data_IF_312889841874
#
_entry.id   IF_312889841874
#
_cell.length_a   1.000
_cell.length_b   1.000
_cell.length_c   1.000
_cell.angle_alpha   90.00
_cell.angle_beta   90.00
_cell.angle_gamma   90.00
#
_symmetry.space_group_name_H-M   'P 1'
#
loop_
_entity.id
_entity.type
_entity.pdbx_description
1 polymer ?
#
# COMPACT_ATOMS: atom_id res chain seq x y z
N UNK A 1 51.55 -27.94 -37.99
CA UNK A 1 51.74 -27.15 -37.11
C UNK A 1 50.36 -26.09 -37.64
N UNK A 2 49.29 -26.36 -38.44
CA UNK A 2 48.29 -25.21 -38.39
C UNK A 2 46.60 -25.77 -37.73
N UNK A 3 46.73 -26.59 -37.06
CA UNK A 3 45.28 -26.89 -36.59
C UNK A 3 45.46 -26.68 -35.12
N UNK A 4 46.08 -26.44 -34.49
CA UNK A 4 46.04 -25.79 -33.08
C UNK A 4 46.03 -24.36 -32.97
N UNK A 5 45.51 -23.78 -33.79
CA UNK A 5 45.72 -22.48 -33.67
C UNK A 5 43.86 -22.00 -34.20
N UNK A 6 43.10 -22.83 -34.52
CA UNK A 6 41.75 -22.64 -34.56
C UNK A 6 40.71 -23.38 -33.62
N UNK A 7 41.05 -23.66 -32.79
CA UNK A 7 40.36 -24.13 -31.68
C UNK A 7 40.44 -23.42 -30.25
N UNK A 8 41.88 -22.58 -30.11
CA UNK A 8 41.91 -21.97 -29.11
C UNK A 8 40.85 -20.70 -29.23
N UNK A 9 40.95 -19.74 -30.89
CA UNK A 9 39.54 -19.15 -31.04
C UNK A 9 37.98 -19.30 -31.19
N UNK A 10 37.86 -20.18 -30.91
CA UNK A 10 36.49 -20.91 -30.52
C UNK A 10 36.23 -21.14 -29.43
N UNK A 11 36.99 -21.23 -28.38
CA UNK A 11 36.95 -21.69 -26.98
C UNK A 11 36.60 -20.05 -26.31
N UNK A 12 37.89 -18.75 -26.89
CA UNK A 12 38.05 -17.57 -26.31
C UNK A 12 36.23 -16.81 -26.82
N UNK A 13 35.70 -17.09 -27.79
CA UNK A 13 34.26 -16.72 -28.05
C UNK A 13 33.50 -17.57 -27.53
N UNK A 14 33.36 -18.35 -27.26
CA UNK A 14 32.16 -18.91 -26.14
C UNK A 14 32.27 -18.71 -24.50
N UNK A 15 33.58 -18.18 -23.98
CA UNK A 15 33.41 -17.71 -22.94
C UNK A 15 33.04 -16.05 -22.84
N UNK A 16 32.76 -15.06 -24.09
CA UNK A 16 32.30 -13.97 -24.00
C UNK A 16 31.07 -13.79 -24.25
N UNK A 17 30.44 -14.98 -24.54
CA UNK A 17 28.61 -15.14 -25.18
C UNK A 17 28.44 -15.52 -23.26
N UNK A 18 28.92 -16.06 -22.04
CA UNK A 18 28.32 -16.01 -20.87
C UNK A 18 27.98 -14.96 -19.91
N UNK A 19 28.90 -14.05 -20.45
CA UNK A 19 28.90 -12.81 -19.51
C UNK A 19 27.54 -12.00 -19.86
N UNK A 20 27.02 -12.49 -20.42
CA UNK A 20 26.06 -11.05 -21.12
C UNK A 20 24.41 -11.40 -20.58
N UNK A 21 24.64 -12.21 -19.48
CA UNK A 21 23.17 -12.18 -18.85
C UNK A 21 23.09 -12.31 -17.17
N UNK A 22 23.79 -11.06 -16.80
CA UNK A 22 23.93 -10.46 -15.17
C UNK A 22 23.89 -9.21 -15.52
N UNK A 23 22.65 -8.50 -15.97
CA UNK A 23 21.93 -7.46 -15.47
C UNK A 23 21.41 -7.22 -14.36
N UNK A 24 22.50 -7.40 -13.37
CA UNK A 24 22.50 -7.26 -12.22
C UNK A 24 21.43 -5.46 -11.42
N UNK A 25 21.03 -5.37 -10.49
CA UNK A 25 20.72 -3.45 -10.06
C UNK A 25 21.57 -2.76 -10.37
N UNK A 26 21.79 -1.39 -10.86
CA UNK A 26 22.15 -0.56 -11.29
C UNK A 26 23.57 -0.37 -10.67
N UNK A 27 24.77 -0.56 -11.03
CA UNK A 27 26.28 -0.97 -10.89
C UNK A 27 26.06 0.43 -9.38
N UNK A 28 26.89 0.73 -8.46
CA UNK A 28 27.00 2.45 -8.21
C UNK A 28 26.47 3.19 -7.78
N UNK A 29 24.92 2.44 -7.21
CA UNK A 29 23.79 3.78 -7.65
C UNK A 29 22.88 2.91 -6.34
N UNK A 30 22.75 3.78 -5.39
CA UNK A 30 21.56 3.68 -4.21
C UNK A 30 20.20 3.67 -4.72
N UNK A 31 19.91 2.25 -4.72
CA UNK A 31 17.89 2.24 -4.83
C UNK A 31 17.65 2.65 -4.19
N UNK A 32 16.35 3.24 -4.92
CA UNK A 32 15.20 4.09 -3.77
C UNK A 32 13.86 3.28 -4.11
N UNK A 33 12.76 3.16 -3.29
CA UNK A 33 11.29 2.83 -2.58
C UNK A 33 11.21 4.24 -2.38
N UNK A 34 10.32 4.52 -3.44
CA UNK A 34 9.52 5.56 -3.15
C UNK A 34 8.24 5.84 -2.66
N UNK A 35 7.25 6.22 -2.08
CA UNK A 35 6.21 5.98 -1.35
C UNK A 35 5.88 7.39 -0.97
N UNK A 36 4.27 7.42 -1.37
CA UNK A 36 3.54 8.65 -1.43
C UNK A 36 2.48 9.04 -0.33
N UNK A 37 3.00 8.33 1.28
CA UNK A 37 2.66 8.94 2.56
C UNK A 37 3.47 9.25 3.15
N UNK A 38 3.67 10.14 4.28
CA UNK A 38 4.30 10.68 5.66
C UNK A 38 4.77 9.83 6.60
N UNK A 39 5.89 9.35 6.88
CA UNK A 39 6.75 8.41 7.66
C UNK A 39 5.47 8.14 8.84
N UNK A 40 5.88 6.66 9.53
CA UNK A 40 5.27 6.15 10.81
C UNK A 40 3.77 5.56 10.23
N UNK A 41 3.06 5.39 9.07
CA UNK A 41 2.29 4.75 8.42
C UNK A 41 2.53 3.18 8.34
N UNK A 42 1.70 2.34 8.05
CA UNK A 42 1.80 0.96 7.92
C UNK A 42 2.54 1.04 5.99
N UNK A 43 2.34 1.91 4.99
CA UNK A 43 2.88 1.78 4.16
C UNK A 43 4.90 2.02 4.64
N UNK A 44 5.16 3.11 5.12
CA UNK A 44 6.48 3.68 6.01
C UNK A 44 7.19 2.20 6.69
N UNK A 45 6.35 1.76 7.41
CA UNK A 45 7.21 0.17 8.56
C UNK A 45 7.10 -0.64 7.40
N UNK A 46 5.67 -1.17 6.01
CA UNK A 46 6.47 -2.46 5.37
C UNK A 46 7.84 -1.48 4.48
N UNK A 47 8.12 -0.83 3.91
CA UNK A 47 8.73 -0.26 3.22
C UNK A 47 10.21 -0.27 3.56
N UNK A 48 10.30 -0.01 4.95
CA UNK A 48 11.55 -0.21 5.35
C UNK A 48 11.74 -1.70 5.85
N UNK A 49 11.02 -2.29 6.45
CA UNK A 49 11.06 -3.85 6.51
C UNK A 49 11.66 -4.44 5.24
N UNK A 50 11.46 -4.20 4.40
CA UNK A 50 11.34 -5.34 3.06
C UNK A 50 12.97 -4.32 2.39
N UNK A 51 13.03 -3.25 2.43
CA UNK A 51 14.27 -2.46 2.15
C UNK A 51 15.61 -2.89 2.89
N UNK A 52 15.33 -3.28 4.09
CA UNK A 52 16.19 -3.66 5.18
C UNK A 52 16.59 -5.07 4.86
N UNK A 53 15.72 -6.25 4.49
CA UNK A 53 16.34 -7.37 4.53
C UNK A 53 16.60 -7.38 2.85
N UNK A 54 16.20 -6.46 1.86
CA UNK A 54 16.60 -6.83 0.38
C UNK A 54 18.15 -6.09 0.12
N UNK A 55 18.00 -5.13 1.29
CA UNK A 55 19.70 -4.59 1.49
C UNK A 55 20.25 -5.77 1.81
N UNK A 56 20.33 -6.39 2.84
CA UNK A 56 21.47 -7.54 3.64
C UNK A 56 21.07 -8.65 2.85
N UNK A 57 20.38 -8.94 1.79
CA UNK A 57 20.32 -9.83 0.86
C UNK A 57 21.73 -10.07 0.05
N UNK A 58 21.36 -8.30 -0.40
CA UNK A 58 22.03 -7.91 -1.94
C UNK A 58 23.50 -8.05 -1.79
N UNK A 59 23.51 -6.77 -0.49
CA UNK A 59 24.38 -5.78 -0.45
C UNK A 59 24.33 -4.18 -0.85
N UNK A 60 22.64 -4.51 -1.63
CA UNK A 60 22.88 -3.03 -2.06
C UNK A 60 22.56 -2.11 -0.96
N UNK A 61 22.82 -0.98 -1.26
CA UNK A 61 22.21 0.19 -1.08
C UNK A 61 20.35 0.59 -0.95
N UNK A 62 19.64 0.25 0.11
CA UNK A 62 18.42 1.17 -0.45
C UNK A 62 17.81 2.21 0.54
N UNK A 63 17.47 3.26 -0.15
CA UNK A 63 16.74 4.66 0.83
C UNK A 63 14.83 4.13 0.25
N UNK A 64 14.60 4.90 1.93
CA UNK A 64 12.99 4.61 1.52
C UNK A 64 12.79 6.42 1.56
N UNK A 65 11.93 6.59 0.59
CA UNK A 65 11.73 7.73 0.47
C UNK A 65 10.47 8.58 -0.48
N UNK A 66 10.04 9.29 1.14
CA UNK A 66 8.80 9.50 1.06
C UNK A 66 8.28 10.76 0.93
N UNK A 67 7.49 10.49 0.04
CA UNK A 67 6.76 11.56 -1.16
C UNK A 67 5.39 12.00 -0.91
N UNK A 68 4.87 12.40 0.15
CA UNK A 68 3.74 12.65 0.28
C UNK A 68 2.63 13.61 -0.06
N UNK A 69 1.51 13.36 -0.43
CA UNK A 69 0.30 13.58 -1.14
C UNK A 69 -0.32 13.70 -2.03
N UNK A 70 -1.74 13.99 -2.19
CA UNK A 70 -2.75 13.47 -3.11
C UNK A 70 -3.12 12.22 -3.34
N UNK A 71 -3.19 11.13 -1.62
CA UNK A 71 -3.62 9.71 -1.64
C UNK A 71 -1.90 9.07 -2.16
N UNK A 72 -1.50 9.51 -2.27
CA UNK A 72 -0.10 8.64 -3.06
C UNK A 72 0.31 9.52 -4.55
N UNK A 73 -0.19 9.94 -5.02
CA UNK A 73 -0.13 9.94 -6.49
C UNK A 73 0.92 11.50 -6.49
N UNK A 74 1.69 12.21 -6.01
CA UNK A 74 2.62 12.74 -6.00
C UNK A 74 4.10 11.69 -6.22
N UNK A 75 4.01 11.05 -5.23
CA UNK A 75 5.43 9.61 -5.40
C UNK A 75 4.86 9.01 -6.47
N UNK A 76 3.89 8.27 -6.90
CA UNK A 76 3.65 7.79 -8.19
C UNK A 76 3.76 8.81 -9.53
N UNK A 77 3.70 9.77 -10.11
CA UNK A 77 4.19 10.65 -10.95
C UNK A 77 5.66 10.86 -10.94
N UNK A 78 6.17 10.91 -9.59
CA UNK A 78 7.78 10.81 -9.62
C UNK A 78 8.31 9.63 -10.08
N UNK A 79 7.46 8.97 -9.65
CA UNK A 79 8.32 7.34 -10.54
C UNK A 79 7.61 6.89 -11.46
N UNK A 80 7.01 7.57 -12.41
CA UNK A 80 6.62 7.30 -13.48
C UNK A 80 7.56 8.12 -14.56
N UNK A 81 8.12 9.36 -13.91
CA UNK A 81 8.92 10.26 -14.10
C UNK A 81 10.40 9.81 -14.44
N UNK A 82 10.50 8.79 -13.71
CA UNK A 82 11.89 8.38 -13.26
C UNK A 82 12.86 7.72 -14.43
N UNK A 83 13.89 7.56 -14.38
CA UNK A 83 14.71 6.67 -15.17
C UNK A 83 14.54 5.40 -15.14
N UNK A 84 14.06 4.43 -16.43
CA UNK A 84 13.50 3.21 -16.04
C UNK A 84 14.95 2.09 -15.78
N UNK A 85 15.88 2.48 -15.67
CA UNK A 85 17.28 1.69 -15.31
C UNK A 85 16.74 0.47 -13.75
N UNK A 86 15.83 0.36 -13.20
CA UNK A 86 15.90 0.07 -11.73
C UNK A 86 16.28 0.78 -10.27
N UNK A 87 16.88 1.48 -10.46
CA UNK A 87 17.29 2.57 -9.69
C UNK A 87 16.17 3.06 -8.56
N UNK A 88 15.15 3.27 -8.99
CA UNK A 88 13.47 3.81 -8.66
C UNK A 88 12.49 2.91 -8.61
N UNK A 89 11.67 2.40 -7.47
CA UNK A 89 10.77 1.67 -7.22
C UNK A 89 10.11 2.42 -6.58
N UNK A 90 8.18 2.23 -7.18
CA UNK A 90 7.01 2.80 -6.25
C UNK A 90 7.17 1.89 -5.34
N UNK A 91 6.48 2.34 -3.93
CA UNK A 91 5.32 1.28 -3.10
C UNK A 91 3.97 1.71 -3.29
N UNK A 92 3.67 1.67 -4.30
CA UNK A 92 2.19 2.08 -4.41
C UNK A 92 1.10 1.59 -3.78
N UNK A 93 0.01 1.89 -3.77
CA UNK A 93 -1.43 1.99 -2.61
C UNK A 93 -2.41 1.35 -3.45
N UNK A 94 -3.06 1.05 -2.91
CA UNK A 94 -4.64 0.81 -3.86
C UNK A 94 -5.12 1.99 -4.02
N UNK A 95 -5.17 3.36 -3.35
CA UNK A 95 -5.67 4.20 -3.89
C UNK A 95 -5.05 4.88 -5.35
N UNK A 96 -3.55 5.35 -5.32
CA UNK A 96 -3.18 5.66 -6.19
C UNK A 96 -2.77 5.14 -7.60
N UNK A 97 -3.26 3.45 -7.69
CA UNK A 97 -3.22 2.77 -8.26
C UNK A 97 -4.48 2.26 -9.40
N UNK A 98 -5.44 2.00 -8.26
CA UNK A 98 -6.86 1.61 -8.60
C UNK A 98 -8.02 2.11 -8.27
N UNK A 99 -8.34 3.55 -7.68
CA UNK A 99 -9.34 3.94 -6.97
C UNK A 99 -9.24 5.39 -7.61
N UNK A 100 -8.15 6.24 -7.55
CA UNK A 100 -8.16 7.51 -8.18
C UNK A 100 -8.05 7.74 -9.47
N UNK A 101 -7.72 6.84 -10.82
CA UNK A 101 -7.65 7.02 -11.96
C UNK A 101 -9.30 6.91 -12.15
N UNK A 102 -10.15 6.86 -11.37
CA UNK A 102 -11.63 6.64 -11.46
C UNK A 102 -12.45 7.99 -11.02
N UNK A 103 -11.55 8.37 -9.65
CA UNK A 103 -12.14 9.33 -9.53
C UNK A 103 -11.39 11.42 -9.82
N UNK A 104 -10.47 11.32 -10.18
CA UNK A 104 -9.48 12.21 -10.89
C UNK A 104 -9.01 12.32 -12.34
N UNK A 105 -8.21 12.95 -13.22
CA UNK A 105 -7.68 12.71 -14.42
C UNK A 105 -6.07 13.14 -13.93
N UNK A 106 -5.78 12.24 -14.23
CA UNK A 106 -3.95 11.97 -14.45
C UNK A 106 -3.31 12.29 -15.45
N UNK A 107 -1.88 12.97 -15.94
CA UNK A 107 -1.31 12.47 -16.98
C UNK A 107 -0.73 11.93 -17.45
N UNK A 108 -0.45 10.65 -16.57
CA UNK A 108 -0.25 9.13 -16.72
C UNK A 108 -1.49 8.66 -16.70
N UNK A 109 -0.82 6.61 -16.80
CA UNK A 109 -2.48 5.83 -16.46
C UNK A 109 -1.29 4.39 -15.41
N UNK A 110 -1.82 4.51 -14.44
CA UNK A 110 -1.08 3.95 -13.73
C UNK A 110 -0.76 2.33 -13.95
N UNK A 111 -1.74 1.79 -14.61
CA UNK A 111 -2.04 0.45 -15.16
C UNK A 111 -0.98 0.14 -16.33
N UNK A 112 -0.59 1.50 -17.09
CA UNK A 112 -0.11 1.67 -18.55
C UNK A 112 1.52 2.17 -18.54
N UNK A 113 2.00 2.96 -17.20
CA UNK A 113 2.76 3.83 -17.46
C UNK A 113 3.65 3.20 -16.00
N UNK A 114 3.15 1.87 -15.18
CA UNK A 114 3.93 1.39 -14.51
C UNK A 114 4.24 -0.25 -14.30
N UNK A 115 5.37 -0.82 -14.35
CA UNK A 115 5.70 -2.33 -14.57
C UNK A 115 5.44 -2.68 -13.26
N UNK A 116 4.39 -3.76 -13.12
CA UNK A 116 4.50 -4.25 -11.66
C UNK A 116 6.07 -5.22 -11.36
N UNK A 117 5.93 -5.13 -10.37
CA UNK A 117 6.98 -5.97 -9.49
C UNK A 117 6.54 -7.43 -8.60
N UNK A 118 5.61 -6.61 -7.52
CA UNK A 118 4.86 -8.00 -6.77
C UNK A 118 4.07 -7.64 -5.78
N UNK A 119 3.25 -8.05 -5.40
CA UNK A 119 2.51 -7.12 -4.18
C UNK A 119 3.17 -7.37 -3.08
N UNK A 120 2.97 -6.47 -2.35
CA UNK A 120 3.31 -5.97 -0.84
C UNK A 120 3.18 -6.64 0.38
N UNK A 121 1.87 -6.04 0.95
CA UNK A 121 0.72 -6.60 1.95
C UNK A 121 -0.42 -6.27 1.90
N UNK A 122 -1.21 -6.73 2.43
CA UNK A 122 -2.57 -6.47 2.54
C UNK A 122 -3.01 -6.32 4.05
N UNK A 123 -4.33 -5.46 3.82
CA UNK A 123 -4.83 -5.78 5.91
C UNK A 123 -6.01 -4.88 5.39
N UNK A 124 -6.85 -5.52 6.82
CA UNK A 124 -8.21 -4.38 6.85
C UNK A 124 -8.01 -3.68 7.59
N UNK A 125 -8.70 -2.30 7.75
CA UNK A 125 -8.42 -1.42 8.11
C UNK A 125 -9.23 -1.58 9.57
N UNK A 126 -9.18 -0.58 10.86
CA UNK A 126 -9.51 -0.36 11.99
C UNK A 126 -10.13 0.70 11.86
N UNK A 127 -11.87 0.88 12.15
CA UNK A 127 -12.23 2.23 12.17
C UNK A 127 -12.34 2.17 14.12
N UNK A 128 -11.12 3.30 14.33
CA UNK A 128 -11.66 4.12 15.68
C UNK A 128 -12.05 5.34 15.80
N UNK A 129 -12.25 5.86 17.22
CA UNK A 129 -12.76 7.06 17.64
C UNK A 129 -11.84 7.34 18.83
N UNK A 130 -12.01 8.64 18.91
CA UNK A 130 -11.81 9.19 20.16
C UNK A 130 -12.56 8.74 21.35
N UNK A 131 -12.01 8.13 22.18
CA UNK A 131 -13.31 8.22 23.58
C UNK A 131 -13.99 9.30 23.63
N UNK A 132 -13.98 10.47 23.52
CA UNK A 132 -14.96 11.54 23.46
C UNK A 132 -15.94 11.66 22.75
N UNK A 133 -16.58 10.80 21.35
CA UNK A 133 -17.08 10.89 20.71
C UNK A 133 -18.35 9.77 21.52
N UNK A 134 -17.85 8.89 22.15
CA UNK A 134 -18.78 8.07 23.56
C UNK A 134 -19.63 7.04 22.38
N UNK A 135 -19.18 6.74 21.21
CA UNK A 135 -19.73 5.31 20.60
C UNK A 135 -18.76 3.91 21.20
N UNK A 136 -19.27 3.10 21.22
CA UNK A 136 -18.87 1.71 21.94
C UNK A 136 -18.81 0.57 20.69
N UNK A 137 -19.36 0.81 19.71
CA UNK A 137 -19.78 -0.42 18.95
C UNK A 137 -19.78 0.80 17.25
N UNK A 138 -20.22 0.11 15.88
CA UNK A 138 -20.70 0.65 14.90
C UNK A 138 -21.91 1.25 15.22
N UNK A 139 -22.92 0.43 15.46
CA UNK A 139 -24.52 1.56 15.65
C UNK A 139 -24.19 2.65 16.49
N UNK A 140 -23.24 2.66 17.78
CA UNK A 140 -23.69 3.73 18.88
C UNK A 140 -22.76 4.72 17.62
N UNK A 141 -21.67 4.81 16.99
CA UNK A 141 -21.00 5.90 15.79
C UNK A 141 -22.33 6.25 15.16
N UNK A 142 -23.28 5.38 14.51
CA UNK A 142 -24.41 5.59 13.58
C UNK A 142 -25.09 6.64 14.14
N UNK A 143 -25.23 6.42 15.38
CA UNK A 143 -26.63 7.29 16.07
C UNK A 143 -26.41 8.06 16.50
N UNK A 144 -25.33 8.24 16.96
CA UNK A 144 -24.67 9.94 16.98
C UNK A 144 -24.47 10.78 16.06
N UNK A 145 -24.05 10.09 15.00
CA UNK A 145 -23.76 10.83 13.54
C UNK A 145 -24.72 11.40 12.97
N UNK A 146 -25.96 10.38 13.04
CA UNK A 146 -27.53 11.04 12.84
C UNK A 146 -27.88 12.43 13.13
N UNK A 147 -27.64 13.13 14.46
CA UNK A 147 -27.97 13.71 15.60
C UNK A 147 -26.46 14.81 15.41
N UNK A 148 -25.32 14.65 15.12
CA UNK A 148 -24.28 15.44 15.74
C UNK A 148 -23.69 15.14 13.98
N UNK A 149 -22.42 16.36 13.96
CA UNK A 149 -22.13 16.43 12.65
C UNK A 149 -20.63 16.02 13.45
N UNK A 150 -20.60 14.43 12.70
CA UNK A 150 -18.91 14.14 12.94
C UNK A 150 -17.65 14.17 11.45
N UNK A 151 -16.54 14.11 12.22
CA UNK A 151 -15.38 13.96 10.85
C UNK A 151 -14.84 12.83 10.97
N UNK A 152 -14.19 12.42 9.89
CA UNK A 152 -13.38 11.67 9.69
C UNK A 152 -12.28 11.58 8.93
N UNK A 153 -10.61 11.28 9.81
CA UNK A 153 -9.58 11.20 9.01
C UNK A 153 -9.63 10.33 8.29
N UNK A 154 -8.80 10.56 7.15
CA UNK A 154 -8.05 9.84 5.99
C UNK A 154 -6.66 9.92 5.88
N UNK A 155 -5.68 9.47 5.22
CA UNK A 155 -4.56 9.14 4.50
C UNK A 155 -4.23 10.17 3.24
N UNK A 156 -5.38 10.52 3.05
CA UNK A 156 -5.44 11.67 1.84
C UNK A 156 -6.61 11.49 0.57
N UNK A 157 -7.13 12.09 0.21
CA UNK A 157 -8.26 11.64 -0.59
C UNK A 157 -8.44 10.32 -2.17
N UNK A 158 -8.95 9.84 -1.92
CA UNK A 158 -9.25 8.27 -2.73
C UNK A 158 -8.01 7.45 -1.98
N UNK A 159 -7.85 8.03 -0.57
CA UNK A 159 -6.85 6.43 -0.24
C UNK A 159 -8.10 5.49 0.40
N UNK A 160 -7.85 4.30 0.52
CA UNK A 160 -8.60 2.67 1.09
C UNK A 160 -9.28 3.47 2.73
N UNK A 161 -8.45 4.65 3.43
CA UNK A 161 -9.04 5.02 4.36
C UNK A 161 -10.30 5.96 3.87
N UNK A 162 -9.97 6.64 3.16
CA UNK A 162 -10.89 7.76 2.75
C UNK A 162 -12.21 6.76 2.12
N UNK A 163 -11.79 6.09 1.30
CA UNK A 163 -12.88 4.90 0.78
C UNK A 163 -13.87 4.23 1.61
N UNK A 164 -13.04 3.65 2.74
CA UNK A 164 -14.32 3.17 4.05
C UNK A 164 -14.65 3.66 4.58
N UNK A 165 -14.84 5.32 4.63
CA UNK A 165 -15.53 6.26 5.17
C UNK A 165 -17.00 6.46 4.50
N UNK A 166 -16.35 6.67 3.26
CA UNK A 166 -17.61 7.18 2.22
C UNK A 166 -18.49 6.02 1.73
N UNK A 167 -18.01 4.22 2.05
CA UNK A 167 -19.01 3.49 2.04
C UNK A 167 -19.73 2.97 3.39
N UNK A 168 -19.15 3.48 4.40
CA UNK A 168 -19.47 3.65 5.84
C UNK A 168 -21.10 4.72 5.52
N UNK A 169 -20.92 5.62 5.46
CA UNK A 169 -21.42 6.70 4.97
C UNK A 169 -22.80 6.69 4.19
N UNK A 170 -22.13 6.08 2.86
CA UNK A 170 -23.12 5.85 2.53
C UNK A 170 -24.53 4.43 2.52
N UNK A 171 -23.89 3.24 3.33
CA UNK A 171 -24.60 2.15 3.75
C UNK A 171 -25.22 2.34 4.85
N UNK A 172 -24.94 3.05 6.08
CA UNK A 172 -25.70 3.75 7.50
C UNK A 172 -26.46 5.22 7.22
N UNK A 173 -26.84 5.45 5.94
CA UNK A 173 -27.27 6.50 6.16
C UNK A 173 -27.02 7.84 7.09
N UNK A 174 -25.71 8.03 6.74
CA UNK A 174 -24.88 8.90 7.57
C UNK A 174 -24.34 10.17 6.71
N UNK A 175 -23.69 10.89 7.17
CA UNK A 175 -22.72 12.35 6.50
C UNK A 175 -21.16 12.59 7.59
N UNK A 176 -20.91 11.74 7.95
CA UNK A 176 -19.24 12.57 8.24
C UNK A 176 -18.46 13.29 7.22
N UNK A 177 -18.21 14.20 7.45
CA UNK A 177 -17.31 14.87 7.10
C UNK A 177 -15.77 14.12 7.06
N UNK A 178 -15.39 14.06 5.90
CA UNK A 178 -14.07 13.32 5.64
C UNK A 178 -13.06 15.35 5.65
N UNK A 179 -11.96 14.65 6.45
CA UNK A 179 -10.30 15.48 6.30
C UNK A 179 -9.69 14.69 5.79
N UNK A 180 -8.93 14.90 5.11
CA UNK A 180 -7.75 14.54 4.25
C UNK A 180 -6.34 14.90 5.20
N UNK A 181 -5.69 14.11 5.24
CA UNK A 181 -4.11 14.08 5.80
C UNK A 181 -3.15 13.48 4.67
N UNK A 182 -1.84 13.77 5.07
CA UNK A 182 -0.70 13.43 4.27
C UNK A 182 0.19 12.45 4.33
N UNK A 183 -1.11 11.79 5.03
CA UNK A 183 -1.08 10.11 5.53
C UNK A 183 -0.98 9.43 6.67
N UNK A 184 -1.56 8.45 7.67
CA UNK A 184 -1.83 7.99 8.77
C UNK A 184 -1.28 8.30 9.72
N UNK A 185 0.16 9.02 9.94
CA UNK A 185 0.91 9.46 11.02
C UNK A 185 0.29 10.83 11.16
N UNK A 186 0.23 12.25 10.79
CA UNK A 186 -0.36 13.18 11.14
C UNK A 186 -2.04 12.89 11.57
N UNK A 187 -2.86 12.05 10.78
CA UNK A 187 -3.86 11.37 10.68
C UNK A 187 -4.36 11.70 12.48
N UNK A 188 -3.70 10.11 12.50
CA UNK A 188 -3.81 9.02 13.98
C UNK A 188 -3.26 10.71 15.23
N UNK A 189 -2.29 11.91 15.19
CA UNK A 189 -1.82 12.45 16.19
C UNK A 189 -3.34 13.60 16.61
N UNK A 190 -3.36 14.04 15.17
CA UNK A 190 -5.02 14.71 15.58
C UNK A 190 -6.38 13.56 15.94
N UNK A 191 -6.68 12.86 15.70
CA UNK A 191 -7.26 11.89 16.62
C UNK A 191 -7.18 11.05 18.09
N UNK A 192 -5.86 11.66 18.45
CA UNK A 192 -5.59 11.23 19.91
C UNK A 192 -5.56 12.76 20.54
N UNK A 193 -5.66 13.43 19.77
CA UNK A 193 -6.21 15.59 20.05
C UNK A 193 -7.17 15.17 20.20
N UNK A 194 -8.12 14.91 19.81
CA UNK A 194 -9.66 14.95 20.16
C UNK A 194 -10.00 16.55 18.55
N UNK A 195 -9.11 16.50 17.99
CA UNK A 195 -9.19 17.48 16.95
C UNK A 195 -10.08 16.77 15.57
N UNK A 196 -10.15 15.26 15.61
CA UNK A 196 -10.46 14.54 14.97
C UNK A 196 -11.83 13.48 15.27
N UNK A 197 -12.81 13.08 15.28
CA UNK A 197 -13.38 12.11 15.61
C UNK A 197 -13.27 10.72 15.60
N UNK A 198 -13.66 10.32 14.55
CA UNK A 198 -13.19 9.15 13.16
C UNK A 198 -11.92 9.26 12.69
N UNK A 199 -11.32 7.40 12.52
CA UNK A 199 -10.83 7.25 11.64
C UNK A 199 -10.78 5.80 11.51
N UNK A 200 -10.30 5.33 10.20
CA UNK A 200 -10.37 4.30 9.32
C UNK A 200 -8.88 4.03 9.43
N UNK A 201 -8.35 3.70 10.35
CA UNK A 201 -6.47 3.39 10.33
C UNK A 201 -6.04 2.05 10.05
N UNK A 202 -4.44 1.76 10.24
CA UNK A 202 -4.15 0.93 9.71
C UNK A 202 -3.92 0.17 11.16
N UNK A 203 -3.54 -1.13 11.44
CA UNK A 203 -3.54 -1.82 12.63
C UNK A 203 -2.36 -1.42 12.93
N UNK A 204 -1.06 -1.22 12.36
CA UNK A 204 0.13 -0.77 12.49
C UNK A 204 0.15 0.24 13.74
N UNK A 205 -1.00 1.91 13.19
CA UNK A 205 -1.14 2.61 13.63
C UNK A 205 -1.87 2.79 15.20
N UNK A 206 -2.67 1.99 15.17
CA UNK A 206 -3.93 2.29 16.27
C UNK A 206 -3.82 0.85 17.23
N UNK A 207 -3.20 -0.21 16.64
CA UNK A 207 -3.34 -1.43 18.21
C UNK A 207 -2.56 -1.15 19.17
N UNK A 208 -1.66 -0.17 19.59
CA UNK A 208 -0.77 0.14 20.76
C UNK A 208 -1.80 1.24 21.55
N UNK A 209 -2.75 2.69 20.83
CA UNK A 209 -3.15 2.97 21.35
C UNK A 209 -4.64 2.34 21.74
N UNK A 210 -4.94 1.63 20.98
CA UNK A 210 -6.30 0.86 21.79
C UNK A 210 -5.89 0.39 22.76
N UNK A 211 -4.66 -0.34 22.84
CA UNK A 211 -4.11 -1.32 24.19
C UNK A 211 -4.42 -0.49 25.16
N UNK A 212 -3.78 0.82 25.02
CA UNK A 212 -3.70 1.41 26.16
C UNK A 212 -4.83 2.55 26.29
N UNK A 213 -5.95 2.12 25.87
CA UNK A 213 -7.38 3.14 25.82
C UNK A 213 -7.76 4.23 25.74
N UNK A 214 -6.75 4.97 24.51
CA UNK A 214 -6.13 6.18 24.12
C UNK A 214 -7.28 6.38 22.82
N UNK A 215 -7.66 5.06 22.42
CA UNK A 215 -8.47 4.91 21.06
C UNK A 215 -9.54 4.02 21.06
N UNK A 216 -10.97 4.03 20.88
CA UNK A 216 -11.90 3.28 20.74
C UNK A 216 -12.18 2.45 19.51
N UNK A 217 -11.89 1.32 19.54
CA UNK A 217 -12.21 0.62 18.11
C UNK A 217 -13.14 -0.17 17.78
N UNK A 218 -14.02 0.03 16.89
CA UNK A 218 -15.42 -0.16 16.26
C UNK A 218 -15.38 -1.18 16.16
N UNK A 219 -14.78 -1.48 14.98
CA UNK A 219 -15.09 -2.96 13.81
C UNK A 219 -13.67 -2.50 13.13
N UNK A 220 -13.22 -3.95 12.15
CA UNK A 220 -12.36 -3.93 11.50
C UNK A 220 -12.98 -4.25 10.08
N UNK A 221 -12.61 -3.86 8.79
CA UNK A 221 -13.00 -3.63 7.30
C UNK A 221 -12.95 -4.70 6.98
N UNK A 222 -12.18 -5.75 7.08
CA UNK A 222 -12.15 -7.03 6.26
C UNK A 222 -13.11 -7.68 6.75
N UNK A 223 -13.58 -9.22 5.30
CA UNK A 223 -14.20 -9.87 5.50
C UNK A 223 -14.44 -10.59 6.64
N UNK A 224 -13.22 -10.73 7.39
CA UNK A 224 -13.08 -11.32 8.66
C UNK A 224 -12.44 -10.60 9.52
N UNK A 225 -12.72 -10.99 10.89
CA UNK A 225 -11.90 -10.02 11.87
C UNK A 225 -10.26 -9.89 12.10
N UNK A 226 -9.24 -9.34 12.47
CA UNK A 226 -8.06 -8.70 12.11
C UNK A 226 -7.30 -9.54 13.14
N UNK A 227 -6.70 -10.50 12.92
CA UNK A 227 -6.06 -11.67 13.80
C UNK A 227 -5.49 -10.81 15.04
N UNK A 228 -4.53 -9.47 14.78
CA UNK A 228 -4.09 -8.70 15.77
C UNK A 228 -4.92 -7.80 16.94
N UNK A 229 -6.57 -7.86 16.51
CA UNK A 229 -7.73 -7.58 17.03
C UNK A 229 -8.71 -8.24 17.17
N UNK A 230 -8.53 -9.50 17.51
CA UNK A 230 -9.57 -10.75 17.53
C UNK A 230 -11.23 -10.15 18.26
N UNK A 231 -10.60 -9.78 18.66
CA UNK A 231 -12.03 -8.98 19.83
C UNK A 231 -12.86 -7.58 19.39
N UNK A 232 -12.12 -7.39 18.23
CA UNK A 232 -13.13 -5.91 17.51
C UNK A 232 -13.73 -6.84 16.19
N UNK A 233 -14.74 -6.61 15.95
CA UNK A 233 -15.89 -7.58 15.25
C UNK A 233 -15.57 -6.66 13.91
N UNK A 234 -15.97 -7.29 12.63
CA UNK A 234 -16.12 -6.47 11.10
C UNK A 234 -17.16 -5.49 11.20
N UNK A 235 -17.59 -4.68 10.57
CA UNK A 235 -18.12 -3.52 9.72
C UNK A 235 -19.22 -4.47 9.43
N UNK A 236 -19.36 -6.08 8.61
CA UNK A 236 -20.15 -6.56 8.21
C UNK A 236 -21.16 -7.44 9.15
N UNK A 237 -20.50 -7.75 10.31
CA UNK A 237 -20.82 -8.26 11.56
C UNK A 237 -21.68 -7.21 12.34
N UNK A 238 -21.12 -6.20 12.43
CA UNK A 238 -21.85 -4.63 12.80
C UNK A 238 -23.37 -4.23 12.23
N UNK A 239 -23.47 -5.33 11.14
CA UNK A 239 -24.99 -4.69 10.60
C UNK A 239 -24.73 -4.60 9.17
N UNK A 240 -23.74 -4.54 8.46
CA UNK A 240 -23.26 -4.05 7.04
C UNK A 240 -22.91 -5.08 6.41
N UNK A 241 -23.96 -6.38 6.11
CA UNK A 241 -23.20 -7.37 5.54
C UNK A 241 -22.37 -7.04 4.13
N UNK A 242 -21.69 -7.83 3.70
CA UNK A 242 -20.87 -7.26 2.68
C UNK A 242 -20.44 -6.43 2.40
N UNK A 243 -20.07 -5.44 3.47
CA UNK A 243 -18.75 -4.31 3.74
C UNK A 243 -17.68 -4.95 3.70
N UNK A 244 -16.55 -4.44 2.50
CA UNK A 244 -15.22 -5.09 2.62
C UNK A 244 -14.81 -4.48 2.03
N UNK A 245 -13.50 -3.49 3.13
CA UNK A 245 -12.64 -2.52 2.56
C UNK A 245 -10.80 -2.76 2.99
N UNK A 246 -10.66 -3.55 2.04
CA UNK A 246 -9.18 -3.79 2.61
C UNK A 246 -8.26 -3.19 1.99
N UNK A 247 -6.91 -2.85 2.50
CA UNK A 247 -5.86 -1.90 2.06
C UNK A 247 -4.90 -2.49 1.78
N UNK A 248 -4.10 -2.65 0.59
CA UNK A 248 -2.87 -3.26 0.10
C UNK A 248 -1.83 -1.87 -0.32
N UNK A 249 -0.65 -2.41 -0.51
CA UNK A 249 0.17 -2.25 -0.82
C UNK A 249 1.22 -3.08 -1.82
N UNK A 250 1.49 -2.17 -3.43
CA UNK A 250 2.22 -2.95 -4.04
C UNK A 250 3.68 -2.45 -4.34
N UNK A 251 5.17 -3.27 -5.10
CA UNK A 251 6.09 -2.99 -5.68
C UNK A 251 5.78 -2.58 -7.05
N UNK A 252 6.41 -1.62 -7.36
CA UNK A 252 6.12 -0.93 -9.16
C UNK A 252 7.24 -0.31 -9.41
N UNK A 253 7.78 -0.34 -10.93
CA UNK A 253 8.75 0.26 -11.53
C UNK A 253 8.49 1.00 -12.01
N UNK A 254 9.32 1.79 -13.14
CA UNK A 254 8.72 2.81 -14.67
C UNK A 254 8.28 1.68 -15.50
N UNK A 255 7.46 2.19 -16.41
CA UNK A 255 7.02 0.84 -17.75
C UNK A 255 8.19 0.41 -18.47
N UNK A 256 8.84 1.29 -18.77
CA UNK A 256 10.31 0.90 -19.32
C UNK A 256 11.68 0.32 -19.18
N UNK A 257 11.08 -0.25 -17.57
CA UNK A 257 11.92 -0.70 -17.12
C UNK A 257 12.17 -2.01 -17.60
N UNK A 258 13.84 -2.81 -17.42
CA UNK A 258 14.00 -3.35 -18.65
C UNK A 258 13.58 -5.34 -17.89
N UNK A 259 12.80 -5.94 -18.36
CA UNK A 259 12.18 -6.93 -17.80
C UNK A 259 13.47 -8.08 -17.01
N UNK A 260 14.83 -8.24 -17.11
CA UNK A 260 15.56 -8.42 -15.94
C UNK A 260 15.53 -8.08 -14.69
N UNK A 261 15.68 -6.41 -15.30
CA UNK A 261 15.54 -6.10 -13.48
C UNK A 261 14.29 -5.62 -12.73
N UNK A 262 13.12 -6.01 -13.93
CA UNK A 262 11.89 -6.37 -12.75
C UNK A 262 11.65 -7.70 -12.38
N UNK A 263 12.32 -8.37 -13.07
CA UNK A 263 12.20 -10.16 -12.44
C UNK A 263 13.37 -10.16 -11.46
N UNK A 264 14.84 -9.40 -10.94
CA UNK A 264 15.42 -9.37 -10.20
C UNK A 264 15.24 -8.46 -8.85
N UNK A 265 14.22 -7.16 -9.05
CA UNK A 265 13.45 -6.77 -8.16
C UNK A 265 11.97 -7.91 -7.48
N UNK A 266 11.50 -8.31 -8.50
CA UNK A 266 10.56 -9.81 -8.09
C UNK A 266 10.96 -10.63 -6.65
N UNK A 267 12.41 -11.55 -7.75
CA UNK A 267 13.09 -12.31 -6.72
C UNK A 267 13.57 -11.50 -5.40
N UNK A 268 13.94 -10.39 -4.92
CA UNK A 268 14.78 -10.34 -3.83
C UNK A 268 13.57 -10.08 -3.10
N UNK A 269 12.41 -8.96 -3.63
CA UNK A 269 11.06 -8.26 -2.61
C UNK A 269 10.93 -9.91 -2.09
N UNK A 270 10.27 -10.50 -3.19
CA UNK A 270 9.42 -12.34 -2.53
C UNK A 270 10.02 -13.00 -1.83
N UNK A 271 11.38 -13.07 -1.68
CA UNK A 271 12.28 -13.59 -1.00
C UNK A 271 12.56 -12.86 0.75
N UNK A 272 12.82 -11.35 0.31
CA UNK A 272 12.33 -10.75 1.72
C UNK A 272 11.20 -10.96 2.24
N UNK A 273 9.97 -10.64 1.35
CA UNK A 273 8.67 -11.10 1.75
C UNK A 273 8.18 -12.35 2.52
N UNK A 274 8.91 -13.46 2.08
CA UNK A 274 8.95 -14.92 2.73
C UNK A 274 9.77 -14.99 3.50
N UNK A 275 10.82 -14.61 4.22
CA UNK A 275 11.80 -14.56 5.25
C UNK A 275 10.97 -14.28 6.38
N UNK A 276 10.91 -15.49 7.47
CA UNK A 276 10.21 -15.65 8.67
C UNK A 276 10.58 -14.70 9.54
N UNK A 277 11.07 -13.86 9.91
CA UNK A 277 11.67 -13.04 10.12
C UNK A 277 11.04 -11.51 9.89
N UNK A 278 10.98 -11.12 8.72
CA UNK A 278 10.14 -10.56 7.96
C UNK A 278 8.36 -10.42 8.14
N UNK A 279 8.28 -12.03 8.27
CA UNK A 279 6.72 -12.37 7.97
C UNK A 279 6.77 -11.85 9.64
N UNK A 280 6.97 -12.74 10.63
CA UNK A 280 7.00 -12.07 12.16
C UNK A 280 6.46 -10.33 11.87
N UNK A 281 7.54 -9.95 11.77
CA UNK A 281 7.80 -8.42 11.69
C UNK A 281 6.41 -7.50 11.00
N UNK A 282 6.05 -8.37 10.37
CA UNK A 282 4.35 -7.74 9.10
C UNK A 282 3.32 -7.93 9.92
N UNK A 283 3.44 -9.38 10.48
CA UNK A 283 2.08 -9.66 11.11
C UNK A 283 1.59 -9.13 12.67
N UNK A 284 3.25 -8.64 13.41
CA UNK A 284 3.32 -8.40 14.86
C UNK A 284 2.66 -6.53 14.38
N UNK A 285 3.00 -6.45 13.01
CA UNK A 285 2.10 -4.89 12.73
C UNK A 285 0.22 -5.09 12.13
N UNK A 286 0.07 -5.96 12.11
CA UNK A 286 -1.09 -6.45 11.59
C UNK A 286 -1.05 -6.55 10.00
N UNK A 287 -0.03 -6.36 9.29
CA UNK A 287 -0.05 -6.56 7.92
C UNK A 287 -0.03 -8.38 7.32
N UNK A 288 -0.36 -8.42 6.39
CA UNK A 288 -0.17 -9.85 6.01
C UNK A 288 0.80 -9.83 4.62
N UNK A 289 1.89 -10.46 4.28
CA UNK A 289 2.61 -10.63 3.32
C UNK A 289 1.55 -11.42 1.91
N UNK A 290 1.80 -11.04 1.01
CA UNK A 290 1.18 -11.58 -0.60
C UNK A 290 2.02 -11.44 -1.61
N UNK A 291 3.23 -11.88 -1.28
CA UNK A 291 4.28 -12.07 -2.46
C UNK A 291 3.83 -12.85 -3.51
N UNK A 292 3.81 -12.31 -5.08
CA UNK A 292 3.65 -13.06 -6.05
C UNK A 292 4.38 -12.37 -7.25
N UNK A 293 3.84 -13.08 -8.59
CA UNK A 293 4.75 -12.67 -9.50
C UNK A 293 4.44 -11.48 -10.36
N UNK A 294 5.13 -10.69 -11.62
CA UNK A 294 4.43 -10.25 -11.88
C UNK A 294 3.01 -9.67 -12.95
N UNK A 295 2.80 -11.00 -13.53
CA UNK A 295 1.92 -10.71 -14.05
C UNK A 295 0.70 -10.91 -12.98
N UNK A 296 0.77 -11.88 -12.01
CA UNK A 296 -0.57 -11.93 -10.84
C UNK A 296 -1.07 -10.22 -10.47
N UNK A 297 0.40 -9.27 -10.13
CA UNK A 297 0.05 -8.41 -9.75
C UNK A 297 -0.67 -7.37 -10.77
N UNK A 298 -0.31 -7.40 -11.79
CA UNK A 298 -0.81 -6.91 -13.32
C UNK A 298 -2.57 -7.37 -13.42
N UNK A 299 -2.70 -8.38 -13.05
CA UNK A 299 -4.17 -9.09 -13.04
C UNK A 299 -4.84 -8.51 -12.02
N UNK A 300 -4.28 -8.71 -10.75
CA UNK A 300 -4.72 -8.18 -10.08
C UNK A 300 -5.28 -6.85 -9.51
N UNK A 301 -4.19 -6.28 -10.01
CA UNK A 301 -4.50 -4.77 -10.24
C UNK A 301 -6.00 -3.84 -11.01
N UNK A 302 -6.08 -4.68 -12.44
CA UNK A 302 -6.54 -4.44 -13.37
C UNK A 302 -8.04 -5.11 -12.50
N UNK A 303 -8.29 -5.77 -12.13
CA UNK A 303 -9.39 -6.45 -11.41
C UNK A 303 -10.10 -5.80 -10.20
N UNK A 304 -8.69 -5.17 -9.39
CA UNK A 304 -9.36 -4.40 -8.50
C UNK A 304 -10.03 -2.55 -9.36
N UNK A 305 -9.22 -1.91 -9.90
CA UNK A 305 -9.46 -0.94 -11.28
C UNK A 305 -11.48 -1.05 -11.71
N UNK A 306 -11.23 -2.52 -11.72
CA UNK A 306 -12.73 -2.70 -12.55
C UNK A 306 -13.46 -2.62 -11.53
N UNK A 307 -13.81 -3.48 -10.42
CA UNK A 307 -14.32 -3.19 -8.77
C UNK A 307 -14.45 -1.73 -8.96
N UNK A 308 -13.07 -0.99 -8.46
CA UNK A 308 -13.57 0.51 -7.88
C UNK A 308 -14.25 1.73 -9.06
N UNK A 309 -14.18 1.81 -10.25
CA UNK A 309 -15.13 1.70 -11.08
C UNK A 309 -16.36 1.25 -10.57
N UNK A 310 -16.75 0.54 -10.71
CA UNK A 310 -18.01 0.25 -10.43
C UNK A 310 -18.51 0.90 -9.27
N UNK A 311 -17.64 0.35 -8.34
CA UNK A 311 -18.25 1.08 -6.61
C UNK A 311 -18.04 2.83 -6.84
N UNK A 312 -17.67 3.82 -7.14
CA UNK A 312 -16.98 4.83 -7.41
C UNK A 312 -18.93 5.42 -8.93
N UNK A 313 -18.74 4.89 -9.79
CA UNK A 313 -19.82 5.07 -10.69
C UNK A 313 -21.27 5.05 -9.44
N UNK A 314 -21.48 3.69 -9.22
CA UNK A 314 -22.44 3.20 -8.18
C UNK A 314 -22.78 4.28 -6.54
N UNK A 315 -21.85 4.50 -6.12
CA UNK A 315 -21.61 5.47 -5.22
C UNK A 315 -22.01 6.52 -5.64
N UNK A 316 -21.42 7.22 -6.67
CA UNK A 316 -21.76 8.73 -7.11
C UNK A 316 -20.85 9.62 -6.55
N UNK A 317 -19.41 8.68 -5.96
CA UNK A 317 -18.59 9.30 -5.40
C UNK A 317 -18.02 10.21 -5.84
N UNK A 318 -17.85 11.24 -5.34
CA UNK A 318 -17.38 12.39 -6.25
C UNK A 318 -16.38 13.05 -5.04
N UNK A 319 -15.23 13.94 -5.87
CA UNK A 319 -13.81 14.77 -4.86
C UNK A 319 -14.65 15.13 -4.77
N UNK A 320 -14.95 16.10 -2.99
CA UNK A 320 -15.29 17.71 -2.69
C UNK A 320 -13.79 18.37 -3.16
#
# INVERSE_FOLDING_TARGET
MKIWKKGVIAIALQLVAASAFAQDFPEGKTLNMVLGFAPGGATDAMARIVAKKVSENTGQSIAVVNKPGAGGNIAQQYVVSAEPDGSTILVGSIGSLTINPHLMTFSYDPLKDLSPITMGVAYPLVLVVNPQVGAKNVKDLVNIAKTKQLDFASSGVGSATHMAGEMLNQRAGINMVHVPYKGGGPAMIDLLGGRIDAYYASPTSAAQHIKNGQLTALATTGPTRAEILPEVPTVAESGYPGYNALNWYAFLAPAKTPKPVIDRWNQEIVKALKSPDVIKLLEEQGLTPMPGTPEELAQFMQTESDNWAKVVKEGKITLQ
#
